data_IF_115095570194
#
_entry.id   IF_115095570194
#
_cell.length_a   1.000
_cell.length_b   1.000
_cell.length_c   1.000
_cell.angle_alpha   90.00
_cell.angle_beta   90.00
_cell.angle_gamma   90.00
#
_symmetry.space_group_name_H-M   'P 1'
#
loop_
_entity.id
_entity.type
_entity.pdbx_description
1 polymer ?
#
# COMPACT_ATOMS: atom_id res chain seq x y z
N UNK A 1 -25.50 1.09 -43.57
CA UNK A 1 -24.87 2.28 -43.07
C UNK A 1 -25.71 3.07 -41.72
N UNK A 2 -25.86 2.89 -40.51
CA UNK A 2 -26.13 3.47 -39.44
C UNK A 2 -25.25 3.38 -38.32
N UNK A 3 -24.09 5.08 -38.70
CA UNK A 3 -23.65 5.34 -37.54
C UNK A 3 -24.37 5.72 -36.88
N UNK A 4 -23.51 5.95 -35.39
CA UNK A 4 -23.95 7.63 -34.42
C UNK A 4 -25.24 7.19 -33.57
N UNK A 5 -25.12 6.42 -32.31
CA UNK A 5 -25.78 6.40 -30.93
C UNK A 5 -24.53 6.38 -30.08
N UNK A 6 -23.50 6.54 -30.27
CA UNK A 6 -22.87 7.26 -29.16
C UNK A 6 -22.81 8.34 -28.33
N UNK A 7 -24.23 8.90 -28.12
CA UNK A 7 -24.12 9.87 -27.06
C UNK A 7 -22.99 10.28 -25.68
N UNK A 8 -21.85 10.68 -26.02
CA UNK A 8 -21.16 10.98 -25.17
C UNK A 8 -22.02 11.88 -24.03
N UNK A 9 -22.86 11.14 -22.95
CA UNK A 9 -23.07 11.42 -21.71
C UNK A 9 -22.38 12.18 -21.12
N UNK A 10 -22.04 13.58 -21.50
CA UNK A 10 -21.17 14.47 -20.66
C UNK A 10 -22.01 14.72 -19.21
N UNK A 11 -22.58 13.94 -18.27
CA UNK A 11 -22.87 14.18 -17.35
C UNK A 11 -22.43 14.65 -15.87
N UNK A 12 -22.30 15.70 -15.38
CA UNK A 12 -22.11 15.87 -14.19
C UNK A 12 -20.22 16.38 -13.50
N UNK A 13 -20.38 17.37 -13.13
CA UNK A 13 -18.74 17.38 -12.08
C UNK A 13 -18.31 16.35 -11.58
N UNK A 14 -17.19 16.26 -12.38
CA UNK A 14 -16.55 14.64 -12.26
C UNK A 14 -15.40 15.35 -10.29
N UNK A 15 -16.69 15.12 -9.16
CA UNK A 15 -15.96 15.08 -7.90
C UNK A 15 -15.14 14.63 -7.75
N UNK A 16 -14.43 15.39 -7.36
CA UNK A 16 -12.48 15.10 -7.28
C UNK A 16 -12.91 14.71 -5.56
N UNK A 17 -12.44 13.44 -5.29
CA UNK A 17 -12.66 12.90 -3.56
C UNK A 17 -11.07 13.85 -2.99
N UNK A 18 -11.63 14.80 -1.95
CA UNK A 18 -10.65 15.29 -1.39
C UNK A 18 -9.59 14.27 -0.65
N UNK A 19 -8.26 15.19 0.21
CA UNK A 19 -7.57 14.21 0.69
C UNK A 19 -7.88 13.59 1.65
N UNK A 20 -8.75 14.13 2.81
CA UNK A 20 -9.75 13.64 3.54
C UNK A 20 -10.24 12.82 3.35
N UNK A 21 -11.43 12.15 2.43
CA UNK A 21 -12.00 11.23 1.85
C UNK A 21 -10.85 10.39 1.36
N UNK A 22 -9.64 10.53 0.96
CA UNK A 22 -8.68 9.34 0.74
C UNK A 22 -7.94 9.03 1.34
N UNK A 23 -7.94 9.77 2.80
CA UNK A 23 -7.39 9.24 4.32
C UNK A 23 -8.21 8.50 4.99
N UNK A 24 -9.40 8.49 4.92
CA UNK A 24 -10.27 8.01 5.26
C UNK A 24 -10.84 7.14 5.15
N UNK A 25 -10.95 6.59 3.60
CA UNK A 25 -10.48 4.91 2.75
C UNK A 25 -9.70 4.34 2.71
N UNK A 26 -8.71 5.22 2.85
CA UNK A 26 -7.35 4.18 3.25
C UNK A 26 -7.21 3.48 4.66
N UNK A 27 -7.46 4.28 5.38
CA UNK A 27 -7.28 4.38 6.83
C UNK A 27 -8.72 2.82 7.52
N UNK A 28 -9.64 3.14 6.40
CA UNK A 28 -10.58 1.89 6.00
C UNK A 28 -9.93 0.50 5.59
N UNK A 29 -8.89 0.42 4.66
CA UNK A 29 -8.18 -0.58 4.26
C UNK A 29 -7.10 -1.19 5.08
N UNK A 30 -6.49 -0.32 5.78
CA UNK A 30 -5.61 -0.43 6.78
C UNK A 30 -6.48 -1.01 8.02
N UNK A 31 -7.69 -1.12 8.10
CA UNK A 31 -8.39 -1.74 9.14
C UNK A 31 -9.19 -2.97 8.79
N UNK A 32 -8.75 -3.29 7.38
CA UNK A 32 -9.83 -4.29 6.94
C UNK A 32 -10.88 -4.31 6.59
N UNK A 33 -11.29 -3.09 5.86
CA UNK A 33 -12.29 -2.89 5.95
C UNK A 33 -13.14 -2.33 4.15
N UNK A 34 -13.83 -4.18 3.97
CA UNK A 34 -14.19 -4.70 2.63
C UNK A 34 -14.76 -3.32 1.65
N UNK A 35 -15.69 -2.71 2.17
CA UNK A 35 -16.00 -1.26 1.30
C UNK A 35 -15.39 -0.25 1.14
N UNK A 36 -14.29 -0.02 1.84
CA UNK A 36 -13.38 1.25 2.18
C UNK A 36 -12.44 0.23 0.62
N UNK A 37 -12.16 -0.75 0.73
CA UNK A 37 -11.18 -1.78 -0.39
C UNK A 37 -11.67 -1.44 -1.79
N UNK A 38 -12.98 -1.64 -1.68
CA UNK A 38 -13.58 -1.61 -3.39
C UNK A 38 -13.45 0.12 -3.91
N UNK A 39 -14.26 0.65 -2.62
CA UNK A 39 -14.30 2.56 -3.14
C UNK A 39 -12.91 2.64 -3.78
N UNK A 40 -11.89 2.39 -3.32
CA UNK A 40 -10.13 2.51 -3.82
C UNK A 40 -10.13 1.83 -4.83
N UNK A 41 -10.57 0.32 -5.36
CA UNK A 41 -10.67 -0.29 -6.43
C UNK A 41 -11.43 0.24 -7.68
N UNK A 42 -12.30 0.89 -7.63
CA UNK A 42 -13.24 1.58 -8.43
C UNK A 42 -12.83 3.21 -8.38
N UNK A 43 -12.63 3.64 -7.33
CA UNK A 43 -12.49 5.38 -8.11
C UNK A 43 -10.93 5.55 -8.34
N UNK A 44 -10.59 6.08 -9.13
CA UNK A 44 -9.33 6.26 -9.74
C UNK A 44 -8.63 7.10 -9.44
N UNK A 45 -9.74 8.12 -9.12
CA UNK A 45 -9.57 9.53 -8.25
C UNK A 45 -9.04 9.87 -7.43
N UNK A 46 -8.76 8.83 -6.47
CA UNK A 46 -7.62 8.88 -5.22
C UNK A 46 -6.50 8.73 -5.51
N UNK A 47 -5.84 8.08 -7.03
CA UNK A 47 -4.52 8.24 -7.20
C UNK A 47 -3.18 9.35 -6.93
N UNK A 48 -3.85 10.14 -7.21
CA UNK A 48 -2.85 11.48 -6.96
C UNK A 48 -2.61 11.91 -5.29
N UNK A 49 -3.99 11.86 -4.78
CA UNK A 49 -4.13 12.24 -2.97
C UNK A 49 -2.92 10.96 -2.08
N UNK A 50 -3.13 9.87 -3.21
CA UNK A 50 -2.63 8.28 -2.29
C UNK A 50 -0.95 8.58 -2.45
N UNK A 51 -0.84 9.35 -3.66
CA UNK A 51 1.07 9.41 -4.12
C UNK A 51 1.17 10.68 -3.17
N UNK A 52 0.23 11.80 -2.86
CA UNK A 52 0.64 13.02 -1.51
C UNK A 52 0.63 12.42 -0.12
N UNK A 53 -0.45 11.44 0.04
CA UNK A 53 -0.33 11.02 1.42
C UNK A 53 0.97 10.00 1.72
N UNK A 54 1.33 9.25 0.76
CA UNK A 54 2.54 8.51 0.85
C UNK A 54 3.98 9.24 0.88
N UNK A 55 4.18 10.61 0.24
CA UNK A 55 5.32 11.01 -0.12
C UNK A 55 5.12 12.28 1.64
N UNK A 56 3.98 12.48 2.15
CA UNK A 56 4.09 12.68 3.76
C UNK A 56 4.19 11.69 4.48
N UNK A 57 4.07 10.72 4.34
CA UNK A 57 3.91 9.28 5.24
C UNK A 57 5.69 9.11 5.79
N UNK A 58 6.23 9.45 4.58
CA UNK A 58 7.72 9.57 4.51
C UNK A 58 8.56 10.27 5.21
N UNK A 59 7.77 11.15 5.67
CA UNK A 59 8.53 12.13 6.67
C UNK A 59 8.18 12.19 7.84
N UNK A 60 7.48 11.27 8.22
CA UNK A 60 7.61 10.66 9.68
C UNK A 60 8.38 10.03 10.41
N UNK A 61 8.96 10.50 11.54
CA UNK A 61 10.25 9.40 12.04
C UNK A 61 9.82 8.50 12.65
N UNK A 62 10.96 7.40 12.89
CA UNK A 62 10.74 6.66 13.69
C UNK A 62 11.89 6.09 14.09
N UNK A 63 11.94 5.54 15.34
CA UNK A 63 12.88 4.83 16.05
C UNK A 63 13.37 3.16 15.35
N UNK A 64 14.79 3.12 15.05
CA UNK A 64 14.99 1.97 14.09
C UNK A 64 15.15 1.04 16.02
N UNK A 65 14.72 0.05 15.13
CA UNK A 65 15.03 -1.41 16.58
C UNK A 65 16.31 -1.55 15.99
N UNK A 66 16.81 -1.35 15.38
CA UNK A 66 18.70 -2.23 15.39
C UNK A 66 19.78 -1.02 16.02
N UNK A 67 19.23 0.11 15.93
CA UNK A 67 20.19 1.07 15.89
C UNK A 67 19.62 1.92 17.34
N UNK A 68 18.50 1.57 17.71
CA UNK A 68 17.72 2.60 18.88
C UNK A 68 17.69 3.84 18.48
N UNK A 69 18.46 4.22 17.32
CA UNK A 69 18.43 5.93 17.00
C UNK A 69 16.93 6.60 16.66
N UNK A 70 16.71 7.36 16.53
CA UNK A 70 15.82 8.49 15.91
C UNK A 70 16.28 8.25 14.21
N UNK A 71 15.57 7.59 13.45
CA UNK A 71 15.89 7.67 11.78
C UNK A 71 14.39 8.90 11.51
N UNK A 72 15.24 10.42 11.37
CA UNK A 72 14.66 11.31 10.18
C UNK A 72 14.97 11.24 8.97
N UNK A 73 14.00 12.25 8.09
CA UNK A 73 13.92 11.79 7.05
C UNK A 73 15.26 11.76 6.25
N UNK A 74 15.25 10.71 5.40
CA UNK A 74 16.88 10.83 4.19
C UNK A 74 16.08 10.61 3.04
N UNK A 75 16.45 11.61 2.24
CA UNK A 75 15.89 11.02 0.52
C UNK A 75 16.59 9.67 0.09
N UNK A 76 17.68 9.19 0.61
CA UNK A 76 18.04 7.70 0.41
C UNK A 76 17.37 6.66 0.25
N UNK A 77 16.87 6.96 1.82
CA UNK A 77 16.19 5.99 2.35
C UNK A 77 14.65 6.27 1.93
N UNK A 78 13.60 7.18 1.33
CA UNK A 78 13.13 7.09 0.58
C UNK A 78 12.76 6.80 -0.61
N UNK A 79 14.24 7.05 -1.48
CA UNK A 79 14.16 6.21 -2.83
C UNK A 79 14.44 5.05 -2.67
N UNK A 80 14.76 4.11 -1.66
CA UNK A 80 14.89 2.88 -1.32
C UNK A 80 13.65 2.26 -1.01
N UNK A 81 13.11 2.91 -0.11
CA UNK A 81 11.70 2.49 0.42
C UNK A 81 10.67 2.77 -0.51
N UNK A 82 10.32 3.66 -1.54
CA UNK A 82 10.01 3.64 -2.92
C UNK A 82 10.17 2.73 -3.58
N UNK A 83 11.44 1.85 -3.93
CA UNK A 83 12.28 1.31 -5.18
C UNK A 83 11.35 0.04 -4.10
N UNK A 84 11.96 -0.56 -3.01
CA UNK A 84 11.33 -1.63 -1.98
C UNK A 84 9.69 -2.04 -2.64
N UNK A 85 9.05 -0.79 -2.23
CA UNK A 85 7.32 -0.72 -2.81
C UNK A 85 6.59 -1.18 -3.79
N UNK A 86 7.58 -0.56 -4.70
CA UNK A 86 8.04 -0.85 -6.02
C UNK A 86 7.90 -2.48 -6.53
N UNK A 87 8.93 -2.69 -5.71
CA UNK A 87 9.05 -4.42 -6.16
C UNK A 87 8.01 -5.10 -5.54
N UNK A 88 8.01 -4.99 -4.28
CA UNK A 88 6.91 -5.50 -3.74
C UNK A 88 5.30 -5.67 -4.70
N UNK A 89 4.92 -4.46 -5.10
CA UNK A 89 4.24 -4.51 -6.47
C UNK A 89 4.32 -5.23 -7.20
N UNK A 90 5.42 -5.41 -7.61
CA UNK A 90 5.71 -6.04 -9.01
C UNK A 90 5.51 -7.56 -8.72
N UNK A 91 6.18 -7.83 -7.82
CA UNK A 91 6.23 -9.10 -7.21
C UNK A 91 4.65 -9.77 -7.23
N UNK A 92 3.81 -9.12 -6.24
CA UNK A 92 2.69 -9.33 -5.45
C UNK A 92 1.72 -9.14 -7.22
N UNK A 93 2.22 -8.31 -8.64
CA UNK A 93 1.41 -8.23 -10.00
C UNK A 93 1.82 -9.17 -10.42
N UNK A 94 2.84 -9.80 -10.51
CA UNK A 94 3.47 -11.36 -11.41
C UNK A 94 2.39 -12.83 -10.69
N UNK A 95 1.89 -12.50 -9.57
CA UNK A 95 1.04 -14.14 -8.86
C UNK A 95 -0.41 -13.24 -9.27
N UNK A 96 -0.57 -12.19 -9.82
CA UNK A 96 -2.23 -11.98 -9.69
C UNK A 96 -2.66 -13.00 -11.01
N UNK A 97 -3.73 -13.74 -11.28
CA UNK A 97 -4.53 -14.09 -12.48
C UNK A 97 -4.70 -12.92 -13.53
N UNK A 98 -5.14 -12.01 -13.25
CA UNK A 98 -5.88 -11.22 -14.12
C UNK A 98 -5.21 -10.29 -14.78
N UNK A 99 -3.81 -9.74 -14.58
CA UNK A 99 -2.43 -8.72 -15.25
C UNK A 99 -3.42 -7.58 -15.64
N UNK A 100 -4.12 -7.49 -16.85
CA UNK A 100 -4.67 -6.72 -17.91
C UNK A 100 -5.80 -5.60 -17.40
N UNK A 101 -6.23 -6.19 -15.66
CA UNK A 101 -7.51 -5.50 -14.98
C UNK A 101 -6.98 -5.05 -13.65
N UNK A 102 -5.96 -5.59 -12.91
CA UNK A 102 -5.53 -5.98 -11.81
C UNK A 102 -3.92 -4.48 -11.34
N UNK A 103 -3.37 -4.04 -12.56
CA UNK A 103 -2.38 -2.91 -12.16
C UNK A 103 -2.89 -2.06 -11.53
N UNK A 104 -3.57 -1.08 -12.04
CA UNK A 104 -3.95 0.36 -11.31
C UNK A 104 -4.88 0.10 -10.10
N UNK A 105 -5.58 -0.67 -9.82
CA UNK A 105 -6.43 -1.15 -8.38
C UNK A 105 -4.90 -1.75 -7.67
N UNK A 106 -4.17 -2.32 -7.89
CA UNK A 106 -2.85 -2.86 -6.97
C UNK A 106 -1.83 -1.51 -7.12
N UNK A 107 -1.72 -0.60 -7.77
CA UNK A 107 -1.10 0.66 -7.46
C UNK A 107 -2.02 1.31 -6.01
N UNK A 108 -2.89 1.60 -6.04
CA UNK A 108 -3.66 2.21 -5.53
C UNK A 108 -3.80 1.69 -4.20
N UNK A 109 -3.84 0.33 -3.96
CA UNK A 109 -3.82 -0.63 -2.77
C UNK A 109 -2.45 -0.43 -2.41
N UNK A 110 -0.93 -0.60 -2.93
CA UNK A 110 0.10 -0.65 -1.91
C UNK A 110 0.06 1.14 -1.75
N UNK A 111 -0.04 2.13 -2.62
CA UNK A 111 -0.16 3.22 -2.00
C UNK A 111 -1.02 3.63 -0.71
N UNK A 112 -2.40 3.06 -0.35
CA UNK A 112 -2.94 3.25 0.77
C UNK A 112 -2.21 2.47 2.11
N UNK A 113 -2.20 1.25 1.49
CA UNK A 113 -0.78 1.16 2.37
C UNK A 113 -0.06 1.50 3.22
N UNK A 114 1.05 1.89 2.71
CA UNK A 114 2.06 3.08 3.15
C UNK A 114 1.30 4.28 4.18
N UNK A 115 -0.10 4.30 4.82
CA UNK A 115 -0.39 5.25 5.18
C UNK A 115 -0.42 4.25 7.06
N UNK A 116 -0.46 3.20 6.94
CA UNK A 116 0.33 2.55 8.32
C UNK A 116 1.52 3.11 8.83
N UNK A 117 2.39 4.02 7.99
CA UNK A 117 3.09 4.64 8.59
C UNK A 117 3.10 5.67 9.55
N UNK A 118 2.08 6.33 9.28
CA UNK A 118 1.08 6.75 10.83
C UNK A 118 1.43 6.56 12.05
N UNK A 119 1.03 4.93 11.99
CA UNK A 119 1.76 4.48 13.54
C UNK A 119 3.03 4.19 14.16
N UNK A 120 4.38 4.44 13.70
CA UNK A 120 5.58 4.34 13.35
C UNK A 120 6.13 5.34 14.08
N UNK A 121 5.57 6.57 14.64
CA UNK A 121 6.20 7.37 16.19
C UNK A 121 5.53 6.99 17.35
N UNK A 122 4.78 5.44 17.23
CA UNK A 122 4.35 4.43 18.45
C UNK A 122 5.44 4.33 19.28
N UNK A 123 6.62 3.97 17.83
CA UNK A 123 8.16 3.69 18.13
C UNK A 123 9.09 4.48 19.23
N UNK A 124 8.63 5.55 19.45
CA UNK A 124 9.41 6.51 19.81
C UNK A 124 9.17 6.27 21.56
N UNK A 125 7.88 5.95 22.39
CA UNK A 125 7.39 5.27 23.53
C UNK A 125 8.27 3.85 23.61
N UNK A 126 8.56 2.77 22.78
CA UNK A 126 9.63 2.06 23.16
C UNK A 126 10.56 1.81 23.09
N UNK A 127 11.30 0.44 23.80
CA UNK A 127 13.05 0.63 23.96
C UNK A 127 12.92 -0.86 23.90
N UNK A 128 14.37 -1.35 23.18
CA UNK A 128 14.95 -2.35 23.94
C UNK A 128 13.80 -3.68 23.15
N UNK A 129 13.61 -5.05 23.71
CA UNK A 129 12.44 -5.94 23.12
C UNK A 129 11.61 -5.66 22.54
N UNK A 130 10.60 -4.11 23.62
CA UNK A 130 9.66 -3.81 23.08
C UNK A 130 9.14 -3.20 21.55
N UNK A 131 10.53 -2.60 21.41
CA UNK A 131 10.63 -1.98 20.37
C UNK A 131 10.66 -2.32 19.04
N UNK A 132 11.68 -3.94 18.95
CA UNK A 132 11.44 -5.15 18.15
C UNK A 132 10.24 -5.95 18.10
N UNK A 133 9.52 -6.33 19.28
CA UNK A 133 8.16 -6.71 19.30
C UNK A 133 7.24 -5.71 18.10
N UNK A 134 7.02 -4.43 18.49
CA UNK A 134 6.26 -3.40 17.98
C UNK A 134 6.63 -3.31 16.33
N UNK A 135 7.62 -3.11 16.15
CA UNK A 135 8.22 -3.58 14.58
C UNK A 135 7.99 -5.00 13.62
N UNK A 136 8.14 -6.03 14.29
CA UNK A 136 7.40 -7.30 14.15
C UNK A 136 6.01 -7.35 14.13
N UNK A 137 5.29 -6.77 14.39
CA UNK A 137 3.84 -6.30 14.62
C UNK A 137 3.32 -5.60 13.64
N UNK A 138 4.06 -4.14 13.66
CA UNK A 138 4.08 -3.80 12.45
C UNK A 138 3.68 -4.30 11.16
N UNK A 139 4.68 -4.91 10.62
CA UNK A 139 5.62 -5.89 9.66
C UNK A 139 4.47 -6.52 9.28
N UNK A 140 3.86 -7.60 10.43
CA UNK A 140 2.72 -8.05 10.15
C UNK A 140 1.87 -7.68 10.10
N UNK A 141 1.25 -6.48 10.68
CA UNK A 141 0.13 -6.13 10.16
C UNK A 141 -0.10 -5.48 8.49
N UNK A 142 1.14 -4.95 8.31
CA UNK A 142 1.34 -4.33 6.81
C UNK A 142 1.09 -5.81 5.96
N UNK A 143 1.49 -6.96 5.91
CA UNK A 143 1.51 -7.80 5.27
C UNK A 143 -0.16 -8.65 5.64
N UNK A 144 -0.81 -8.78 6.72
CA UNK A 144 -2.15 -8.49 6.43
C UNK A 144 -3.06 -7.71 5.99
N UNK A 145 -2.76 -6.37 5.96
CA UNK A 145 -3.36 -6.16 4.78
C UNK A 145 -3.12 -6.30 3.52
N UNK A 146 -1.91 -6.66 2.76
CA UNK A 146 -1.91 -7.03 1.96
C UNK A 146 -2.17 -8.19 1.46
N UNK A 147 -2.71 -8.85 2.51
CA UNK A 147 -3.20 -10.33 1.65
C UNK A 147 -4.79 -10.27 1.73
N UNK A 148 -5.62 -9.63 2.83
CA UNK A 148 -6.56 -9.17 2.97
C UNK A 148 -7.05 -8.18 1.34
N UNK A 149 -6.14 -7.46 0.92
CA UNK A 149 -6.64 -6.92 0.04
C UNK A 149 -6.37 -7.62 -1.46
N UNK A 150 -5.36 -8.26 -1.40
CA UNK A 150 -4.72 -9.11 -2.56
C UNK A 150 -5.97 -10.56 -2.92
N UNK A 151 -6.16 -10.70 -1.35
CA UNK A 151 -7.38 -11.84 -1.74
C UNK A 151 -8.28 -11.43 -2.13
N UNK A 152 -9.09 -10.28 -1.80
CA UNK A 152 -10.42 -9.52 -3.14
C UNK A 152 -9.82 -8.95 -4.21
N UNK A 153 -8.91 -8.70 -4.10
CA UNK A 153 -8.59 -8.34 -6.03
C UNK A 153 -8.87 -9.57 -6.34
N UNK A 154 -8.29 -10.51 -6.32
CA UNK A 154 -8.01 -11.42 -7.20
C UNK A 154 -9.53 -12.63 -6.54
N UNK A 155 -10.08 -12.32 -6.09
CA UNK A 155 -11.30 -13.54 -5.27
C UNK A 155 -10.51 -14.79 -5.68
N UNK A 156 -9.36 -14.76 -4.63
CA UNK A 156 -8.90 -15.89 -3.75
C UNK A 156 -9.01 -16.29 -2.13
N UNK A 157 -9.13 -17.36 -1.96
CA UNK A 157 -9.23 -17.61 -0.39
C UNK A 157 -7.93 -17.11 0.25
N UNK A 158 -7.75 -16.18 1.44
CA UNK A 158 -6.84 -15.93 2.69
C UNK A 158 -5.31 -16.86 2.49
N UNK A 159 -5.35 -17.84 2.76
CA UNK A 159 -4.67 -19.17 2.30
C UNK A 159 -3.82 -18.92 1.32
N UNK A 160 -4.19 -18.64 0.17
CA UNK A 160 -4.07 -18.31 -1.19
C UNK A 160 -3.15 -17.21 -1.38
N UNK A 161 -3.76 -16.17 -0.77
CA UNK A 161 -3.56 -14.72 -0.50
C UNK A 161 -1.91 -14.54 0.24
N UNK A 162 -2.18 -15.55 1.70
CA UNK A 162 -1.40 -15.46 2.05
C UNK A 162 0.14 -15.52 1.31
N UNK A 163 0.09 -17.15 0.95
CA UNK A 163 1.10 -17.40 0.31
C UNK A 163 1.66 -16.61 -1.26
N UNK A 164 1.47 -16.15 -2.01
CA UNK A 164 1.09 -15.38 -2.89
C UNK A 164 2.18 -13.94 -2.29
N UNK A 165 1.46 -13.19 -1.33
CA UNK A 165 2.37 -11.67 -0.71
C UNK A 165 3.30 -12.54 0.29
N UNK A 166 3.50 -13.64 0.87
CA UNK A 166 4.61 -13.60 1.72
C UNK A 166 5.62 -14.07 0.69
N UNK A 167 5.42 -14.60 -0.26
CA UNK A 167 6.55 -14.91 -1.49
C UNK A 167 7.24 -13.81 -2.28
N UNK A 168 5.51 -12.48 -2.42
CA UNK A 168 6.47 -11.39 -2.88
C UNK A 168 7.27 -10.43 -1.78
N UNK A 169 6.83 -10.59 -0.55
CA UNK A 169 7.77 -9.95 0.37
C UNK A 169 8.97 -10.75 0.38
N UNK A 170 9.46 -11.75 0.65
CA UNK A 170 10.56 -12.64 0.48
C UNK A 170 11.48 -12.19 -0.70
N UNK A 171 10.99 -12.24 -1.94
CA UNK A 171 11.40 -12.15 -3.22
C UNK A 171 11.85 -10.30 -3.05
N UNK A 172 11.26 -9.60 -2.21
CA UNK A 172 11.39 -8.30 -2.26
C UNK A 172 12.56 -7.66 -1.35
N UNK A 173 12.68 -8.85 -0.38
CA UNK A 173 13.75 -8.50 0.86
C UNK A 173 14.96 -8.93 0.18
N UNK A 174 14.96 -10.07 -1.02
CA UNK A 174 16.23 -10.39 -1.37
C UNK A 174 16.70 -9.59 -2.47
N UNK A 175 16.06 -8.36 -2.93
CA UNK A 175 16.32 -7.25 -4.17
C UNK A 175 17.97 -6.75 -3.88
N UNK A 176 18.10 -6.25 -2.45
CA UNK A 176 19.16 -5.71 -1.91
C UNK A 176 20.21 -6.55 -2.11
N UNK A 177 20.26 -7.90 -1.83
CA UNK A 177 21.37 -9.06 -2.27
C UNK A 177 22.21 -8.73 -3.75
N UNK A 178 21.39 -8.48 -4.61
CA UNK A 178 21.36 -8.75 -5.99
C UNK A 178 22.17 -7.63 -6.72
N UNK A 179 22.44 -6.14 -5.45
CA UNK A 179 22.59 -4.43 -6.17
C UNK A 179 23.89 -4.68 -5.62
N UNK A 180 24.65 -5.43 -4.48
CA UNK A 180 25.77 -5.52 -3.58
C UNK A 180 27.09 -6.39 -4.23
#
# INVERSE_FOLDING_TARGET
>A
MGTDGKTDQKTGNVEYPSILDTLYVSAGVVLFNRRALYNLILNKLHIFNLITIMLIAYLIPYKSPFSGQVEYFNFGNMIEGILMAGFFMLFMFMLCRRKAEVFFPLVRIVLAMELTAVISPVSFLLSGVALKVFMGLYVAWYLSVGVFAFSHLNNVNYYRAGLAVLTAFFLTQLVPAFFV
#
